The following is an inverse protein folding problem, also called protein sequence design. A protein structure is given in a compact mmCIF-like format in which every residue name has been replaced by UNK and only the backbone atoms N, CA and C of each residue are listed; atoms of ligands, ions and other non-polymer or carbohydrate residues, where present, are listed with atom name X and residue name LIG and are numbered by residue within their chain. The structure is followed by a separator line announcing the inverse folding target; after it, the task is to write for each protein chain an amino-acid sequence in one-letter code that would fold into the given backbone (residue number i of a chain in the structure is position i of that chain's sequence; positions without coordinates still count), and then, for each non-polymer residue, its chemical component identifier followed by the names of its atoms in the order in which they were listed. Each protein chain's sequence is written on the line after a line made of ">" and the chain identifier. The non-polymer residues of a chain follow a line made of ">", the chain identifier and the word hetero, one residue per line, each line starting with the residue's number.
data_IF_730207032623
#
_entry.id   IF_730207032623
#
_cell.length_a   1.000
_cell.length_b   1.000
_cell.length_c   1.000
_cell.angle_alpha   90.00
_cell.angle_beta   90.00
_cell.angle_gamma   90.00
#
_symmetry.space_group_name_H-M   'P 1'
#
loop_
_entity.id
_entity.type
_entity.pdbx_description
1 polymer ?
#
# COMPACT_ATOMS: atom_id res chain seq x y z
N UNK A 1 5.24 10.07 -12.03
CA UNK A 1 4.27 8.72 -11.83
C UNK A 1 4.10 8.64 -10.37
N UNK A 2 2.91 7.59 -10.58
CA UNK A 2 2.37 6.94 -9.41
C UNK A 2 2.12 5.53 -9.17
N UNK A 3 1.97 5.20 -8.41
CA UNK A 3 1.26 3.58 -8.04
C UNK A 3 0.14 3.56 -6.99
N UNK A 4 -0.58 2.04 -7.98
CA UNK A 4 -1.47 1.45 -7.09
C UNK A 4 -1.96 0.37 -6.24
N UNK A 5 -1.92 0.50 -5.00
CA UNK A 5 -1.39 -0.83 -4.08
C UNK A 5 -2.67 -1.40 -3.33
N UNK A 6 -3.58 -2.16 -3.57
CA UNK A 6 -4.35 -2.68 -3.37
C UNK A 6 -4.31 -4.28 -3.09
N UNK A 7 -4.02 -5.01 -4.22
CA UNK A 7 -3.28 -6.42 -3.61
C UNK A 7 -2.40 -6.79 -2.77
N UNK A 8 -2.34 -7.87 -2.23
CA UNK A 8 -1.77 -8.42 -1.17
C UNK A 8 -1.19 -9.99 -1.02
N UNK A 9 -0.65 -10.41 -0.64
CA UNK A 9 -0.63 -11.79 -0.37
C UNK A 9 -1.68 -12.72 0.14
N UNK A 10 -2.08 -13.91 -0.70
CA UNK A 10 -3.91 -14.20 -0.05
C UNK A 10 -4.71 -13.44 -0.71
N UNK A 11 -4.93 -11.89 -0.81
CA UNK A 11 -5.68 -11.11 -1.03
C UNK A 11 -5.65 -10.40 -2.61
N UNK A 12 -6.04 -11.08 -3.62
CA UNK A 12 -5.91 -10.81 -5.01
C UNK A 12 -7.57 -10.44 -5.84
N UNK A 13 -8.27 -11.84 -5.74
CA UNK A 13 -9.90 -11.23 -6.06
C UNK A 13 -10.33 -10.75 -4.94
N UNK A 14 -10.00 -11.27 -3.66
CA UNK A 14 -10.92 -10.78 -2.63
C UNK A 14 -10.14 -9.75 -1.90
N UNK A 15 -10.14 -8.92 -2.96
CA UNK A 15 -9.76 -7.42 -2.13
C UNK A 15 -10.36 -7.03 -0.87
N UNK A 16 -11.69 -7.09 -0.39
CA UNK A 16 -12.32 -6.69 0.56
C UNK A 16 -11.67 -7.31 1.83
N UNK A 17 -10.87 -8.48 1.54
CA UNK A 17 -10.47 -9.21 2.81
C UNK A 17 -8.81 -8.52 2.89
N UNK A 18 -9.01 -7.34 2.71
CA UNK A 18 -7.55 -6.33 3.03
C UNK A 18 -7.16 -6.45 4.53
N UNK A 19 -5.85 -7.20 5.04
CA UNK A 19 -4.77 -7.09 5.96
C UNK A 19 -4.01 -5.94 6.29
N UNK A 20 -3.55 -5.31 5.46
CA UNK A 20 -2.79 -3.94 5.57
C UNK A 20 -3.90 -2.65 6.31
N UNK A 21 -2.91 -2.35 7.45
CA UNK A 21 -3.86 -1.71 8.29
C UNK A 21 -3.26 -0.37 8.16
N UNK A 22 -4.38 0.55 8.74
CA UNK A 22 -3.89 1.80 8.82
C UNK A 22 -4.61 2.23 10.70
N UNK A 23 -3.54 2.70 11.53
CA UNK A 23 -3.69 3.08 12.82
C UNK A 23 -3.78 4.70 13.12
N UNK A 24 -4.70 4.92 13.48
CA UNK A 24 -5.16 6.22 14.11
C UNK A 24 -3.60 6.49 14.80
N UNK A 25 -3.08 7.76 14.62
CA UNK A 25 -1.79 8.14 16.14
C UNK A 25 -1.98 9.66 16.17
N UNK A 26 -3.11 9.57 15.92
CA UNK A 26 -3.19 11.45 16.18
C UNK A 26 -3.51 12.28 14.95
N UNK A 27 -1.85 12.94 14.84
CA UNK A 27 -1.78 13.64 14.00
C UNK A 27 -1.42 13.08 12.34
N UNK A 28 -1.17 11.86 12.50
CA UNK A 28 -0.67 11.00 11.86
C UNK A 28 -1.42 9.12 11.74
N UNK A 29 -1.03 8.75 10.10
CA UNK A 29 -1.87 7.77 9.84
C UNK A 29 -0.51 6.24 10.01
N UNK A 30 -0.74 5.57 10.74
CA UNK A 30 0.67 4.18 10.83
C UNK A 30 0.37 3.25 9.99
N UNK A 31 0.69 2.76 8.86
CA UNK A 31 0.22 1.97 8.19
C UNK A 31 1.22 0.38 8.61
N UNK A 32 1.04 -0.79 8.66
CA UNK A 32 1.50 -1.63 8.54
C UNK A 32 0.99 -2.93 7.58
N UNK A 33 1.70 -3.74 7.00
CA UNK A 33 1.33 -4.89 5.92
C UNK A 33 2.15 -5.13 4.87
N UNK A 34 1.61 -5.97 4.24
CA UNK A 34 2.50 -6.10 2.75
C UNK A 34 1.69 -5.84 1.36
N UNK A 35 1.85 -5.07 0.69
CA UNK A 35 1.34 -5.45 -0.88
C UNK A 35 2.02 -5.58 -1.70
N UNK A 36 1.34 -6.25 -2.50
CA UNK A 36 2.14 -7.43 -3.92
C UNK A 36 1.48 -7.48 -5.35
N UNK A 37 2.79 -7.27 -6.09
CA UNK A 37 2.10 -7.24 -7.67
C UNK A 37 2.09 -5.50 -8.12
N UNK A 38 3.09 -4.57 -7.74
CA UNK A 38 2.98 -3.28 -7.43
C UNK A 38 3.36 -2.67 -8.99
N UNK A 39 2.50 -2.40 -9.82
CA UNK A 39 3.02 -1.58 -11.26
C UNK A 39 3.83 -0.83 -11.22
N UNK A 40 5.11 -0.58 -11.63
CA UNK A 40 5.37 1.25 -11.30
C UNK A 40 6.26 1.46 -9.98
N UNK A 41 6.10 0.19 -8.71
CA UNK A 41 7.17 0.72 -7.86
C UNK A 41 8.06 0.83 -8.01
N UNK A 42 9.13 0.81 -8.13
CA UNK A 42 10.26 1.21 -8.63
C UNK A 42 10.27 3.05 -9.23
N UNK A 43 9.52 2.81 -9.92
CA UNK A 43 9.68 4.24 -10.53
C UNK A 43 9.02 5.50 -9.91
N UNK A 44 7.76 4.83 -9.33
CA UNK A 44 6.78 6.10 -8.82
C UNK A 44 7.31 6.60 -7.96
N UNK A 45 6.72 8.18 -7.66
CA UNK A 45 6.78 9.03 -6.29
C UNK A 45 6.10 9.01 -5.52
N UNK A 46 5.01 8.55 -5.57
CA UNK A 46 3.99 8.27 -4.77
C UNK A 46 3.21 7.14 -4.99
N UNK A 47 2.52 6.21 -4.09
CA UNK A 47 1.53 5.13 -4.28
C UNK A 47 0.30 5.60 -3.44
N UNK A 48 -0.86 4.99 -4.11
CA UNK A 48 -2.00 4.91 -3.13
C UNK A 48 -2.47 3.94 -2.64
N UNK A 49 -2.48 3.94 -1.08
CA UNK A 49 -2.33 2.80 -0.87
C UNK A 49 -3.27 2.31 0.15
N UNK A 50 -4.10 1.23 -0.07
CA UNK A 50 -5.65 1.07 0.38
C UNK A 50 -5.47 0.06 1.92
N UNK A 51 -5.78 0.47 2.72
CA UNK A 51 -5.35 -0.16 4.01
C UNK A 51 -6.94 -0.28 4.89
N UNK A 52 -6.80 -0.84 6.13
CA UNK A 52 -8.21 -1.20 6.90
C UNK A 52 -8.03 -0.51 7.82
N UNK A 53 -8.91 0.47 8.22
CA UNK A 53 -8.87 1.40 9.67
C UNK A 53 -10.05 0.76 10.65
N UNK A 54 -11.05 0.46 9.94
CA UNK A 54 -11.96 -0.30 11.05
C UNK A 54 -12.28 -1.70 10.59
N UNK A 55 -11.56 -2.92 11.20
CA UNK A 55 -11.93 -4.13 10.40
C UNK A 55 -13.05 -4.18 10.95
N UNK A 56 -13.90 -4.37 12.33
CA UNK A 56 -15.54 -4.16 12.39
C UNK A 56 -16.16 -4.08 10.64
N UNK A 57 -15.84 -2.81 10.34
CA UNK A 57 -16.71 -2.90 9.01
C UNK A 57 -16.37 -3.16 8.08
N UNK A 58 -15.62 -4.47 8.00
CA UNK A 58 -15.32 -5.40 6.61
C UNK A 58 -14.92 -4.41 5.59
N UNK A 59 -14.84 -4.49 4.47
CA UNK A 59 -14.69 -4.14 2.95
C UNK A 59 -14.85 -2.57 3.45
N UNK A 60 -15.94 -1.82 4.02
CA UNK A 60 -16.49 -0.51 4.35
C UNK A 60 -15.38 0.51 5.51
N UNK A 61 -14.39 -0.46 6.13
CA UNK A 61 -13.31 0.01 6.80
C UNK A 61 -12.11 -0.23 5.91
N UNK A 62 -12.41 -0.18 4.93
CA UNK A 62 -11.24 0.18 4.04
C UNK A 62 -11.10 1.77 3.63
N UNK A 63 -10.26 2.80 3.72
CA UNK A 63 -9.42 3.27 3.22
C UNK A 63 -8.38 3.51 2.47
N UNK A 64 -8.33 4.95 1.38
CA UNK A 64 -7.22 5.13 0.84
C UNK A 64 -6.14 5.84 1.53
N UNK A 65 -4.88 5.83 1.09
CA UNK A 65 -3.74 6.98 1.53
C UNK A 65 -3.13 6.86 0.55
N UNK A 66 -2.63 8.40 0.34
CA UNK A 66 -1.50 9.09 -0.23
C UNK A 66 -0.39 9.14 0.41
N UNK A 67 0.52 7.82 0.00
CA UNK A 67 2.17 7.64 0.67
C UNK A 67 3.11 7.68 -0.13
N UNK A 68 4.14 8.92 0.39
CA UNK A 68 5.14 9.42 -1.16
C UNK A 68 6.21 8.67 -0.49
N UNK A 69 7.29 8.90 -1.46
CA UNK A 69 8.30 8.18 -1.49
C UNK A 69 9.59 8.91 -1.88
N UNK A 70 10.73 8.71 -0.80
CA UNK A 70 10.62 7.75 0.50
C UNK A 70 9.50 8.31 1.48
N UNK A 71 9.36 7.19 2.23
CA UNK A 71 8.58 7.33 3.41
C UNK A 71 9.54 6.41 4.69
N UNK A 72 9.59 7.29 5.60
CA UNK A 72 10.08 6.46 6.65
C UNK A 72 9.04 5.29 7.12
N UNK A 73 9.64 3.73 6.89
CA UNK A 73 8.93 2.40 7.14
C UNK A 73 8.26 2.13 5.96
N UNK A 74 8.38 2.30 5.09
CA UNK A 74 8.31 2.30 3.61
C UNK A 74 9.35 1.48 2.87
N UNK A 75 9.45 -0.36 2.62
CA UNK A 75 10.19 -0.61 1.78
C UNK A 75 9.77 -1.23 0.18
N UNK A 76 10.69 -1.33 -0.34
CA UNK A 76 9.99 -2.20 -1.92
C UNK A 76 11.02 -3.27 -1.60
N UNK A 77 10.05 -4.77 -2.23
CA UNK A 77 10.47 -5.60 -2.17
C UNK A 77 11.26 -5.29 -4.11
N UNK A 78 12.17 -6.69 -3.70
CA UNK A 78 12.86 -7.21 -5.09
C UNK A 78 11.66 -6.65 -6.36
N UNK A 79 12.55 -6.79 -7.47
CA UNK A 79 11.58 -6.51 -8.52
C UNK A 79 11.28 -7.69 -9.32
N UNK A 80 9.72 -8.22 -9.48
CA UNK A 80 9.22 -9.70 -9.78
C UNK A 80 10.14 -10.41 -11.47
N UNK A 81 10.99 -11.01 -11.38
CA UNK A 81 11.38 -12.05 -12.88
C UNK A 81 10.29 -12.37 -13.61
N UNK A 82 8.79 -12.00 -14.22
CA UNK A 82 8.04 -12.43 -14.94
C UNK A 82 8.28 -12.73 -16.35
N UNK A 83 7.07 -13.83 -16.64
CA UNK A 83 7.29 -14.30 -18.25
C UNK A 83 7.59 -12.83 -19.14
N UNK A 84 6.42 -11.51 -19.21
CA UNK A 84 6.83 -10.52 -19.81
C UNK A 84 6.52 -9.22 -19.34
N UNK A 85 5.98 -8.21 -20.16
CA UNK A 85 6.09 -6.89 -19.52
C UNK A 85 6.95 -6.65 -18.51
N UNK A 86 8.18 -7.29 -19.33
CA UNK A 86 9.85 -6.69 -17.99
C UNK A 86 10.19 -5.40 -18.34
N UNK A 87 9.47 -4.92 -19.53
CA UNK A 87 9.87 -3.16 -19.02
C UNK A 87 9.29 -2.48 -17.62
N UNK A 88 8.26 -2.71 -17.46
CA UNK A 88 7.69 -2.51 -15.90
C UNK A 88 8.56 -3.08 -14.83
N UNK A 89 7.98 -2.00 -14.14
CA UNK A 89 8.85 -2.66 -12.47
C UNK A 89 7.46 -3.06 -12.12
N UNK A 90 7.19 -4.32 -11.41
CA UNK A 90 6.27 -5.13 -10.22
C UNK A 90 7.02 -5.44 -8.90
N UNK A 91 6.69 -5.27 -8.17
CA UNK A 91 7.68 -5.52 -6.67
C UNK A 91 6.33 -5.49 -5.42
N UNK A 92 6.70 -5.97 -4.44
CA UNK A 92 5.95 -5.72 -3.27
C UNK A 92 6.41 -4.27 -3.04
N UNK A 93 5.57 -3.54 -1.50
CA UNK A 93 5.79 -2.57 -0.78
C UNK A 93 5.33 -2.86 0.03
N UNK A 94 6.30 -2.50 1.42
CA UNK A 94 6.44 -3.45 2.47
C UNK A 94 6.18 -2.04 3.36
N UNK A 95 5.39 -2.17 4.54
CA UNK A 95 5.19 -1.09 5.29
C UNK A 95 5.43 -1.24 6.52
N UNK A 96 6.17 -1.03 7.88
CA UNK A 96 6.51 -1.21 8.81
C UNK A 96 7.20 0.11 9.66
N UNK A 97 5.60 0.10 10.32
CA UNK A 97 5.20 1.53 11.22
C UNK A 97 5.66 2.75 9.99
N UNK A 98 5.20 2.38 9.27
CA UNK A 98 5.21 4.07 8.00
C UNK A 98 3.87 5.06 8.25
N UNK A 99 4.46 5.80 8.62
CA UNK A 99 4.22 7.00 9.54
C UNK A 99 3.28 7.72 8.14
N UNK A 100 2.65 8.47 8.16
CA UNK A 100 2.21 9.32 6.80
C UNK A 100 1.29 10.78 7.49
N UNK A 101 1.14 11.63 7.51
CA UNK A 101 -0.12 13.05 7.71
C UNK A 101 -1.12 12.82 7.84
N UNK A 102 -2.08 13.09 8.36
CA UNK A 102 -3.16 13.00 8.93
C UNK A 102 -3.82 12.75 7.27
N UNK A 103 -3.91 14.38 6.99
CA UNK A 103 -4.20 14.71 5.39
C UNK A 103 -4.41 13.81 4.27
N UNK A 104 -3.34 12.77 4.32
CA UNK A 104 -3.00 12.12 3.53
C UNK A 104 -3.78 10.86 3.33
N UNK A 105 -5.02 10.72 4.34
CA UNK A 105 -6.30 10.30 3.53
C UNK A 105 -6.81 10.94 2.66
N UNK A 106 -7.26 9.93 1.63
CA UNK A 106 -7.99 10.32 0.22
C UNK A 106 -9.16 9.74 0.49
N UNK A 107 -10.42 11.01 0.07
CA UNK A 107 -11.70 10.71 0.80
C UNK A 107 -12.24 10.73 2.26
#
# INVERSE_FOLDING_TARGET
>A
VGCFALSEPGNGSDAGAASTNAKDGGDKWILNGTKCWITNGYESKASVVFATTDKSLKHKGISAFIVPKPTKGLELGKKEDKLGIRGSSTCSLIFEDCEIPKENILG
#
